data_IF_761677271561
#
_entry.id   IF_761677271561
#
_cell.length_a   1.000
_cell.length_b   1.000
_cell.length_c   1.000
_cell.angle_alpha   90.00
_cell.angle_beta   90.00
_cell.angle_gamma   90.00
#
_symmetry.space_group_name_H-M   'P 1'
#
loop_
_entity.id
_entity.type
_entity.pdbx_description
1 polymer ?
#
# COMPACT_ATOMS: atom_id res chain seq x y z
N UNK A 1 7.90 11.75 -10.26
CA UNK A 1 7.65 10.61 -8.92
C UNK A 1 9.02 11.07 -8.32
N UNK A 2 9.22 11.50 -7.08
CA UNK A 2 9.85 11.56 -6.61
C UNK A 2 10.79 10.14 -5.89
N UNK A 3 11.68 9.73 -5.94
CA UNK A 3 12.69 8.63 -5.73
C UNK A 3 12.44 8.11 -3.80
N UNK A 4 11.97 7.03 -3.66
CA UNK A 4 12.11 6.89 -1.98
C UNK A 4 13.20 6.32 -1.32
N UNK A 5 13.76 7.41 0.05
CA UNK A 5 14.86 7.51 0.42
C UNK A 5 14.25 6.29 1.55
N UNK A 6 15.29 6.42 2.88
CA UNK A 6 15.19 5.37 3.66
C UNK A 6 14.71 6.16 4.55
N UNK A 7 15.41 7.49 5.05
CA UNK A 7 14.26 8.90 5.70
C UNK A 7 13.16 8.92 5.36
N UNK A 8 12.72 8.95 4.21
CA UNK A 8 11.51 9.43 3.31
C UNK A 8 10.80 8.18 3.95
N UNK A 9 10.62 7.38 3.36
CA UNK A 9 10.24 5.62 3.77
C UNK A 9 9.35 5.51 5.18
N UNK A 10 9.92 6.28 6.12
CA UNK A 10 9.26 5.92 7.29
C UNK A 10 7.59 7.22 7.05
N UNK A 11 7.96 8.34 6.72
CA UNK A 11 6.68 9.25 6.33
C UNK A 11 5.66 7.84 5.59
N UNK A 12 6.34 7.93 4.29
CA UNK A 12 5.41 7.39 3.21
C UNK A 12 4.68 5.88 4.15
N UNK A 13 5.47 4.99 4.90
CA UNK A 13 4.41 4.29 5.45
C UNK A 13 3.63 4.37 6.52
N UNK A 14 3.94 5.69 7.23
CA UNK A 14 2.80 6.21 8.33
C UNK A 14 1.21 6.98 8.00
N UNK A 15 1.89 7.61 6.65
CA UNK A 15 1.18 8.58 5.84
C UNK A 15 -0.09 7.22 5.60
N UNK A 16 0.57 6.11 5.13
CA UNK A 16 -0.68 5.48 4.30
C UNK A 16 -1.10 3.87 4.23
N UNK A 17 -0.87 3.65 5.75
CA UNK A 17 -1.65 2.64 6.64
C UNK A 17 -1.56 2.88 7.99
N UNK A 18 -2.56 1.71 8.65
CA UNK A 18 -2.50 1.99 10.21
C UNK A 18 -2.29 1.17 11.10
N UNK A 19 -1.85 1.00 12.64
CA UNK A 19 -1.30 0.31 13.30
C UNK A 19 -2.57 -0.88 12.99
N UNK A 20 -2.24 -1.98 13.09
CA UNK A 20 -3.48 -3.55 12.72
C UNK A 20 -2.81 -4.26 13.36
N UNK A 21 -3.78 -5.52 14.14
CA UNK A 21 -3.17 -6.52 14.70
C UNK A 21 -3.81 -7.64 13.54
N UNK A 22 -2.75 -8.38 13.15
CA UNK A 22 -3.22 -9.45 11.91
C UNK A 22 -4.42 -11.01 12.36
N UNK A 23 -5.29 -11.12 12.10
CA UNK A 23 -6.00 -11.96 12.65
C UNK A 23 -5.31 -13.32 12.68
N UNK A 24 -4.34 -13.90 12.19
CA UNK A 24 -3.96 -15.42 12.73
C UNK A 24 -2.29 -15.09 14.23
N UNK A 25 -1.98 -13.62 14.27
CA UNK A 25 -1.11 -13.90 14.93
C UNK A 25 -1.27 -11.84 15.48
N UNK A 26 -2.66 -12.08 16.22
CA UNK A 26 -2.98 -10.37 17.02
C UNK A 26 -1.95 -10.14 18.00
N UNK A 27 -1.50 -10.74 18.36
CA UNK A 27 -0.26 -10.46 19.67
C UNK A 27 0.83 -9.28 18.77
N UNK A 28 0.80 -9.23 17.46
CA UNK A 28 1.60 -8.73 16.92
C UNK A 28 1.10 -7.24 16.05
N UNK A 29 1.52 -5.94 16.52
CA UNK A 29 0.68 -4.86 15.21
C UNK A 29 2.13 -4.80 14.46
N UNK A 30 1.35 -4.64 13.46
CA UNK A 30 1.75 -3.93 12.17
C UNK A 30 0.99 -2.69 11.37
N UNK A 31 1.92 -1.84 10.11
CA UNK A 31 1.71 -0.79 9.61
C UNK A 31 0.80 -1.64 8.71
N UNK A 32 -0.24 -1.89 8.64
CA UNK A 32 -1.13 -2.60 7.65
C UNK A 32 -1.96 -1.21 6.88
N UNK A 33 -1.92 -1.44 5.04
CA UNK A 33 -3.13 -0.70 5.01
C UNK A 33 -4.67 -0.98 4.77
N UNK A 34 -5.16 -0.39 5.42
CA UNK A 34 -6.52 -1.09 5.61
C UNK A 34 -7.33 -1.01 4.16
N UNK A 35 -7.45 -0.44 3.24
CA UNK A 35 -7.75 -0.90 1.93
C UNK A 35 -6.52 -0.72 0.95
N UNK A 36 -6.08 -2.47 0.46
CA UNK A 36 -5.52 -2.62 -0.61
C UNK A 36 -5.97 -2.28 -1.69
N UNK A 37 -7.79 -1.41 -1.65
CA UNK A 37 -8.17 -1.45 -3.06
C UNK A 37 -8.34 0.52 -3.22
N UNK A 38 -7.86 1.44 -2.60
CA UNK A 38 -7.87 2.14 -2.90
C UNK A 38 -6.05 3.05 -3.77
N UNK A 39 -5.50 2.06 -3.69
CA UNK A 39 -4.09 1.95 -4.00
C UNK A 39 -3.99 1.45 -5.31
N UNK A 40 -4.44 0.42 -5.66
CA UNK A 40 -4.65 -0.49 -6.64
C UNK A 40 -5.57 -0.10 -7.67
N UNK A 41 -6.93 0.88 -7.15
CA UNK A 41 -7.98 1.32 -8.12
C UNK A 41 -7.15 2.17 -9.15
N UNK A 42 -6.25 3.18 -8.34
CA UNK A 42 -5.65 4.45 -9.45
C UNK A 42 -4.93 3.72 -9.95
N UNK A 43 -4.32 2.15 -9.81
CA UNK A 43 -3.58 2.10 -10.43
C UNK A 43 -4.03 0.99 -11.67
N UNK A 44 -5.42 0.26 -11.61
CA UNK A 44 -5.87 -0.29 -12.18
C UNK A 44 -6.51 0.51 -13.70
N UNK A 45 -7.37 2.07 -13.10
CA UNK A 45 -7.91 2.72 -14.26
C UNK A 45 -6.31 3.10 -14.88
N UNK A 46 -5.14 3.15 -14.42
CA UNK A 46 -3.80 4.05 -15.48
C UNK A 46 -3.29 2.81 -16.31
N UNK A 47 -3.58 1.52 -15.82
CA UNK A 47 -3.18 -0.03 -16.60
C UNK A 47 -4.06 -0.33 -17.66
N UNK A 48 -5.16 -0.03 -17.19
CA UNK A 48 -6.22 -0.05 -18.48
C UNK A 48 -5.94 0.74 -19.55
N UNK A 49 -5.41 2.25 -18.93
CA UNK A 49 -5.21 2.55 -20.00
C UNK A 49 -4.11 2.81 -21.43
N UNK A 50 -3.28 1.63 -20.58
CA UNK A 50 -1.98 1.47 -21.54
C UNK A 50 -2.22 -0.16 -21.63
N UNK A 51 -3.05 -1.11 -21.44
CA UNK A 51 -3.20 -2.54 -21.98
C UNK A 51 -2.86 -3.66 -21.37
N UNK A 52 -2.23 -2.92 -20.00
CA UNK A 52 -1.41 -4.15 -18.86
C UNK A 52 -2.15 -4.71 -18.01
N UNK A 53 -2.41 -6.30 -18.08
CA UNK A 53 -3.46 -6.92 -17.06
C UNK A 53 -2.80 -6.23 -15.80
N UNK A 54 -3.76 -6.68 -14.78
CA UNK A 54 -3.40 -6.63 -13.31
C UNK A 54 -2.40 -7.65 -13.10
N UNK A 55 -1.39 -7.47 -12.43
CA UNK A 55 -0.31 -8.22 -11.82
C UNK A 55 -0.99 -9.35 -10.53
N UNK A 56 -2.10 -9.48 -10.46
CA UNK A 56 -2.86 -10.86 -9.27
C UNK A 56 -4.24 -11.07 -9.92
#
# INVERSE_FOLDING_TARGET
MTKLTPKSAKKFILDNTALMAPPHVPEVLLHLADEAHNLWLRTEEELAEIGLPPPF
#
